data_IF_758163766439
#
_entry.id   IF_758163766439
#
_cell.length_a   1.000
_cell.length_b   1.000
_cell.length_c   1.000
_cell.angle_alpha   90.00
_cell.angle_beta   90.00
_cell.angle_gamma   90.00
#
_symmetry.space_group_name_H-M   'P 1'
#
loop_
_entity.id
_entity.type
_entity.pdbx_description
1 polymer ?
#
# COMPACT_ATOMS: atom_id res chain seq x y z
N UNK A 1 11.73 -2.36 7.33
CA UNK A 1 12.15 -3.10 5.62
C UNK A 1 10.44 -3.86 5.88
N UNK A 2 9.86 -4.27 4.30
CA UNK A 2 9.25 -5.15 4.06
C UNK A 2 8.83 -6.27 4.51
N UNK A 3 9.37 -7.15 4.77
CA UNK A 3 8.86 -8.63 5.07
C UNK A 3 9.19 -9.29 4.12
N UNK A 4 9.17 -9.08 3.12
CA UNK A 4 9.72 -10.04 1.83
C UNK A 4 11.43 -10.50 1.52
N UNK A 5 11.67 -10.97 0.46
CA UNK A 5 13.34 -11.10 0.11
C UNK A 5 13.29 -10.36 -0.65
N UNK A 6 14.80 -9.32 -0.87
CA UNK A 6 14.86 -8.16 -1.60
C UNK A 6 15.27 -7.12 -1.89
N UNK A 7 15.03 -5.86 -2.41
CA UNK A 7 15.21 -4.68 -2.15
C UNK A 7 14.30 -3.97 -1.58
N UNK A 8 14.11 -3.55 -0.31
CA UNK A 8 12.81 -2.34 -0.12
C UNK A 8 13.28 -1.03 -0.87
N UNK A 9 12.21 -0.56 -0.74
CA UNK A 9 11.91 1.55 -0.71
C UNK A 9 12.02 1.65 0.36
N UNK A 10 12.80 2.91 0.97
CA UNK A 10 12.20 3.45 1.98
C UNK A 10 11.72 4.43 1.36
N UNK A 11 10.64 4.87 2.00
CA UNK A 11 9.55 5.85 2.38
C UNK A 11 9.44 6.95 3.63
N UNK A 12 10.30 7.86 3.80
CA UNK A 12 10.40 8.35 4.72
C UNK A 12 10.59 9.87 4.45
N UNK A 13 9.15 10.75 4.93
CA UNK A 13 8.45 11.72 4.96
C UNK A 13 8.46 11.92 3.28
N UNK A 14 8.03 10.98 2.20
CA UNK A 14 7.36 10.88 0.76
C UNK A 14 6.59 10.04 0.64
N UNK A 15 5.92 10.03 -0.71
CA UNK A 15 5.44 9.05 -1.10
C UNK A 15 5.55 8.78 -2.42
N UNK A 16 5.15 7.55 -2.88
CA UNK A 16 5.83 7.49 -4.41
C UNK A 16 3.98 6.77 -5.10
N UNK A 17 4.19 7.19 -6.61
CA UNK A 17 3.37 6.91 -7.08
C UNK A 17 3.46 6.15 -8.71
N UNK A 18 2.94 5.19 -8.35
CA UNK A 18 2.96 4.02 -9.52
C UNK A 18 2.12 4.46 -10.88
N UNK A 19 2.74 4.82 -12.37
CA UNK A 19 2.13 5.03 -13.08
C UNK A 19 1.23 3.52 -13.88
N UNK A 20 0.82 3.70 -14.55
CA UNK A 20 0.00 2.47 -15.09
C UNK A 20 -0.68 2.44 -16.33
N UNK A 21 -0.15 1.62 -17.42
CA UNK A 21 -0.64 2.29 -18.68
C UNK A 21 -2.55 1.45 -18.96
N UNK A 22 -2.80 0.84 -18.05
CA UNK A 22 -4.15 0.20 -17.87
C UNK A 22 -4.59 0.17 -16.48
N UNK A 23 -5.98 0.01 -16.29
CA UNK A 23 -6.89 -0.31 -14.97
C UNK A 23 -6.06 -1.89 -14.56
N UNK A 24 -6.01 -2.15 -13.69
CA UNK A 24 -5.12 -3.49 -12.75
C UNK A 24 -7.17 -3.73 -11.99
N UNK A 25 -7.22 -5.13 -11.92
CA UNK A 25 -8.38 -5.80 -11.33
C UNK A 25 -7.72 -5.82 -9.80
N UNK A 26 -6.40 -6.03 -9.57
CA UNK A 26 -5.54 -6.73 -8.47
C UNK A 26 -4.33 -5.83 -8.42
N UNK A 27 -4.06 -4.81 -6.95
CA UNK A 27 -2.69 -5.22 -6.61
C UNK A 27 -1.68 -5.63 -5.30
N UNK A 28 -0.96 -6.46 -5.14
CA UNK A 28 0.07 -6.55 -3.83
C UNK A 28 0.92 -5.64 -3.53
N UNK A 29 1.30 -5.62 -2.22
CA UNK A 29 2.83 -4.84 -1.68
C UNK A 29 2.74 -5.26 -0.54
N UNK A 30 4.15 -6.04 -0.13
CA UNK A 30 4.84 -5.95 0.98
C UNK A 30 5.17 -4.91 1.66
N UNK A 31 4.58 -4.76 2.90
CA UNK A 31 5.09 -3.48 3.60
C UNK A 31 5.55 -3.76 4.80
N UNK A 32 6.67 -2.56 5.69
CA UNK A 32 6.89 -2.54 7.10
C UNK A 32 6.56 -1.49 7.38
N UNK A 33 6.07 -0.50 8.39
CA UNK A 33 5.81 0.57 9.06
C UNK A 33 6.06 -0.03 10.18
N UNK A 34 6.71 1.57 10.86
CA UNK A 34 7.90 1.43 12.19
C UNK A 34 7.63 2.98 12.90
N UNK A 35 6.57 3.84 12.24
CA UNK A 35 6.17 4.81 13.00
C UNK A 35 5.50 5.87 11.68
N UNK A 36 5.19 7.06 12.40
CA UNK A 36 4.68 8.58 12.15
C UNK A 36 3.04 7.51 11.13
N UNK A 37 2.81 8.48 10.25
CA UNK A 37 1.63 7.86 9.37
C UNK A 37 1.72 7.52 7.96
N UNK A 38 0.48 6.97 7.63
CA UNK A 38 0.45 6.25 5.80
C UNK A 38 0.02 7.26 4.66
N UNK A 39 0.23 7.49 3.97
CA UNK A 39 -0.81 8.18 2.83
C UNK A 39 -0.87 7.34 1.73
N UNK A 40 -2.49 6.78 1.49
CA UNK A 40 -2.87 5.94 0.66
C UNK A 40 -3.84 6.47 -0.36
N UNK A 41 -3.11 6.62 -1.42
CA UNK A 41 -4.15 6.85 -2.52
C UNK A 41 -4.65 5.75 -3.82
N UNK A 42 -6.09 5.70 -3.65
CA UNK A 42 -6.35 4.92 -4.72
C UNK A 42 -7.19 5.48 -5.70
N UNK A 43 -7.75 5.64 -7.16
CA UNK A 43 -8.20 6.42 -8.02
C UNK A 43 -8.50 8.00 -7.42
N UNK A 44 -7.16 8.24 -7.34
CA UNK A 44 -7.00 9.64 -6.53
C UNK A 44 -7.85 10.56 -5.34
N UNK A 45 -8.15 9.18 -4.54
CA UNK A 45 -9.28 9.16 -3.28
C UNK A 45 -7.63 9.13 -2.25
N UNK A 46 -7.23 10.14 -1.30
CA UNK A 46 -6.95 10.09 -0.47
C UNK A 46 -7.10 9.34 1.40
N UNK A 47 -6.30 8.74 1.89
CA UNK A 47 -6.68 8.29 2.86
C UNK A 47 -5.47 8.56 3.58
N UNK A 48 -5.11 9.38 4.84
CA UNK A 48 -3.65 9.35 5.87
C UNK A 48 -4.94 8.75 7.13
N UNK A 49 -3.69 7.92 7.71
CA UNK A 49 -4.07 6.55 9.08
C UNK A 49 -2.57 6.23 9.50
N UNK A 50 -2.91 5.90 11.02
CA UNK A 50 -1.76 5.85 11.21
C UNK A 50 -1.04 4.28 11.11
N UNK A 51 -2.10 3.44 10.66
CA UNK A 51 -1.71 1.92 10.35
C UNK A 51 -2.53 1.62 9.21
N UNK A 52 -1.85 0.52 8.48
CA UNK A 52 -2.43 -0.38 7.28
C UNK A 52 -4.11 -1.10 7.89
N UNK A 53 -3.77 -1.02 8.85
CA UNK A 53 -4.47 -2.44 9.79
C UNK A 53 -5.97 -1.47 10.00
N UNK A 54 -5.70 -0.21 9.88
CA UNK A 54 -7.11 1.03 10.11
C UNK A 54 -8.26 0.87 8.99
N UNK A 55 -7.35 -0.07 7.70
CA UNK A 55 -7.81 0.83 6.67
C UNK A 55 -8.52 -1.07 6.03
N UNK A 56 -8.16 -2.06 6.92
CA UNK A 56 -8.42 -3.12 6.72
C UNK A 56 -10.11 -3.53 6.27
N UNK A 57 -10.87 -4.31 5.14
CA UNK A 57 -12.29 -4.20 5.18
C UNK A 57 -12.46 -3.30 4.59
N UNK A 58 -11.90 -1.94 4.37
CA UNK A 58 -12.43 -0.65 4.01
C UNK A 58 -12.31 -0.45 2.43
N UNK A 59 -13.10 0.18 1.92
CA UNK A 59 -13.12 0.66 0.68
C UNK A 59 -12.69 1.97 0.12
N UNK A 60 -11.79 2.10 -0.47
CA UNK A 60 -11.36 3.46 -1.20
C UNK A 60 -11.05 3.69 -2.49
N UNK A 61 -11.73 4.70 -3.40
CA UNK A 61 -11.47 5.05 -4.55
C UNK A 61 -12.14 3.71 -5.02
N UNK A 62 -13.47 3.02 -4.49
CA UNK A 62 -14.21 1.75 -5.00
C UNK A 62 -13.60 0.68 -5.34
N UNK A 63 -11.83 0.73 -4.60
CA UNK A 63 -11.10 -0.85 -4.07
C UNK A 63 -11.24 -1.17 -2.58
N UNK A 64 -11.40 -2.58 -2.90
CA UNK A 64 -11.60 -3.38 -1.80
C UNK A 64 -10.27 -3.25 -1.10
N UNK A 65 -9.71 -3.14 0.26
CA UNK A 65 -8.60 -3.09 0.69
C UNK A 65 -8.81 -4.50 2.01
N UNK A 66 -7.70 -5.12 1.61
CA UNK A 66 -7.55 -6.23 3.02
C UNK A 66 -5.89 -6.63 3.15
N UNK A 67 -5.72 -6.37 4.54
CA UNK A 67 -4.45 -6.14 5.30
C UNK A 67 -4.51 -7.89 5.78
N UNK A 68 -3.12 -8.38 5.57
CA UNK A 68 -2.63 -9.63 6.05
C UNK A 68 -1.27 -9.01 7.05
N UNK A 69 -1.35 -9.25 8.53
CA UNK A 69 -0.16 -9.03 9.02
C UNK A 69 0.54 -10.32 9.19
N UNK A 70 1.81 -10.29 9.47
CA UNK A 70 3.11 -11.21 9.48
C UNK A 70 3.50 -10.81 10.57
N UNK A 71 3.62 -9.79 10.88
CA UNK A 71 4.49 -9.28 12.51
C UNK A 71 3.07 -8.11 12.50
N UNK A 72 3.61 -7.74 14.07
CA UNK A 72 2.81 -6.34 14.29
C UNK A 72 3.69 -4.90 13.48
N UNK A 73 4.60 -4.92 12.45
CA UNK A 73 5.48 -3.92 11.71
C UNK A 73 5.11 -4.29 10.24
N UNK A 74 4.45 -5.88 9.96
CA UNK A 74 4.75 -5.90 8.66
C UNK A 74 3.59 -6.87 8.02
N UNK A 75 4.06 -6.40 7.09
CA UNK A 75 2.55 -7.28 6.39
C UNK A 75 2.21 -7.05 4.52
N UNK A 76 0.97 -7.59 3.98
CA UNK A 76 0.56 -7.55 2.76
C UNK A 76 -0.66 -6.55 2.65
N UNK A 77 -0.23 -5.87 1.93
CA UNK A 77 -1.67 -5.13 1.60
C UNK A 77 -2.11 -5.72 0.13
N UNK A 78 -3.15 -5.87 0.64
CA UNK A 78 -4.24 -6.15 -0.99
C UNK A 78 -5.52 -5.51 -1.69
N UNK A 79 -5.27 -4.82 -2.64
CA UNK A 79 -6.25 -3.99 -3.24
C UNK A 79 -7.02 -4.53 -4.53
N UNK A 80 -7.93 -5.08 -4.33
CA UNK A 80 -8.53 -5.62 -5.69
C UNK A 80 -10.16 -4.92 -5.97
N UNK A 81 -10.34 -4.61 -7.26
CA UNK A 81 -11.45 -3.42 -7.47
C UNK A 81 -10.44 -3.16 -9.02
N UNK A 82 -11.42 -2.15 -9.60
CA UNK A 82 -10.87 -1.22 -10.41
C UNK A 82 -9.83 -0.22 -10.40
N UNK A 83 -8.25 -0.54 -10.47
CA UNK A 83 -7.21 0.15 -9.83
C UNK A 83 -6.74 1.10 -11.13
N UNK A 84 -7.03 2.15 -11.14
CA UNK A 84 -6.37 3.06 -12.60
C UNK A 84 -5.37 3.84 -11.57
N UNK A 85 -5.05 4.81 -10.74
CA UNK A 85 -4.25 5.14 -9.67
C UNK A 85 -3.71 4.88 -8.83
N UNK A 86 -2.44 4.62 -8.29
CA UNK A 86 -2.16 4.06 -6.84
C UNK A 86 -0.80 4.70 -6.55
N UNK A 87 -0.75 5.43 -4.79
CA UNK A 87 0.47 5.66 -4.70
C UNK A 87 0.23 5.97 -3.23
N UNK A 88 1.41 5.58 -2.85
CA UNK A 88 1.66 5.07 -0.84
C UNK A 88 2.99 5.99 -0.48
N UNK A 89 2.92 6.47 0.54
CA UNK A 89 4.00 7.38 1.54
C UNK A 89 3.38 7.06 2.73
N UNK A 90 4.29 7.26 3.45
CA UNK A 90 4.55 7.90 4.96
C UNK A 90 6.33 8.09 5.31
N UNK A 91 6.04 8.00 6.86
CA UNK A 91 7.46 8.34 7.64
C UNK A 91 7.90 6.85 7.98
N UNK A 92 9.00 6.36 7.52
CA UNK A 92 9.28 5.08 8.30
C UNK A 92 8.52 3.87 7.48
N UNK A 93 7.96 4.16 6.50
CA UNK A 93 7.68 2.98 5.84
C UNK A 93 8.69 2.33 5.04
N UNK A 94 8.88 1.16 4.71
CA UNK A 94 9.19 0.30 3.72
C UNK A 94 8.61 -0.22 2.39
N UNK A 95 8.40 -0.09 1.74
CA UNK A 95 7.65 -1.29 0.09
C UNK A 95 8.69 -1.98 0.31
N UNK A 96 7.68 -2.94 -0.70
CA UNK A 96 8.55 -4.25 -1.29
C UNK A 96 7.48 -4.69 -2.16
N UNK A 97 8.18 -5.71 -3.46
CA UNK A 97 6.63 -6.18 -3.97
C UNK A 97 5.36 -5.93 -4.55
N UNK A 98 5.63 -4.27 -5.30
CA UNK A 98 4.64 -3.78 -5.56
C UNK A 98 4.33 -4.85 -6.88
N UNK A 99 2.82 -5.70 -6.96
CA UNK A 99 2.74 -6.58 -8.11
C UNK A 99 1.44 -6.43 -8.33
N UNK A 100 0.79 -5.35 -9.45
CA UNK A 100 -0.84 -5.19 -10.21
C UNK A 100 -0.79 -6.35 -10.90
N UNK A 101 -2.05 -7.29 -11.08
CA UNK A 101 -2.51 -8.27 -11.82
C UNK A 101 -3.74 -8.05 -12.23
N UNK A 102 -3.80 -8.12 -13.78
CA UNK A 102 -4.91 -7.95 -14.66
C UNK A 102 -6.55 -8.87 -14.25
#
# INVERSE_FOLDING_TARGET
MAGHTGKDLNLNNISVKFEFKAAYSKLTLYFGEYGGNINLTINGILKNTNDFLDLDGSTVGGVLISVTMATAEKGLLTLEGNIHSFSVGGQELWIDHVCPEK
#
